data_IF_065791408055
#
_entry.id   IF_065791408055
#
_cell.length_a   1.000
_cell.length_b   1.000
_cell.length_c   1.000
_cell.angle_alpha   90.00
_cell.angle_beta   90.00
_cell.angle_gamma   90.00
#
_symmetry.space_group_name_H-M   'P 1'
#
loop_
_entity.id
_entity.type
_entity.pdbx_description
1 polymer ?
#
# COMPACT_ATOMS: atom_id res chain seq x y z
N UNK A 1 -53.26 58.89 -23.41
CA UNK A 1 -51.91 58.51 -22.56
C UNK A 1 -52.06 57.93 -21.89
N UNK A 2 -53.09 58.21 -20.41
CA UNK A 2 -52.71 57.72 -18.95
C UNK A 2 -52.15 55.92 -18.98
N UNK A 3 -53.42 55.31 -19.94
CA UNK A 3 -53.84 53.59 -19.95
C UNK A 3 -52.49 53.30 -20.67
N UNK A 4 -51.87 53.91 -21.43
CA UNK A 4 -50.20 53.27 -21.94
C UNK A 4 -49.14 52.98 -20.92
N UNK A 5 -48.92 54.10 -20.35
CA UNK A 5 -48.10 54.49 -19.29
C UNK A 5 -48.50 52.82 -18.32
N UNK A 6 -49.72 52.60 -18.19
CA UNK A 6 -49.75 52.15 -17.32
C UNK A 6 -49.90 50.62 -17.68
N UNK A 7 -49.90 50.32 -18.89
CA UNK A 7 -49.36 48.58 -19.45
C UNK A 7 -48.26 48.47 -19.25
N UNK A 8 -46.99 49.56 -19.77
CA UNK A 8 -45.38 49.60 -20.03
C UNK A 8 -45.07 49.01 -18.31
N UNK A 9 -45.57 49.94 -17.55
CA UNK A 9 -45.29 49.97 -16.01
C UNK A 9 -45.60 48.24 -15.78
N UNK A 10 -46.26 47.95 -15.76
CA UNK A 10 -46.88 46.22 -15.62
C UNK A 10 -46.15 45.63 -16.42
N UNK A 11 -45.77 45.81 -17.63
CA UNK A 11 -44.92 45.01 -18.87
C UNK A 11 -43.53 44.78 -17.64
N UNK A 12 -42.92 46.17 -17.49
CA UNK A 12 -41.95 46.12 -16.61
C UNK A 12 -41.76 45.36 -15.47
N UNK A 13 -42.40 45.62 -14.65
CA UNK A 13 -42.75 44.80 -13.25
C UNK A 13 -42.94 43.33 -13.17
N UNK A 14 -43.46 42.63 -14.71
CA UNK A 14 -43.51 41.41 -14.92
C UNK A 14 -42.51 40.68 -15.37
N UNK A 15 -41.30 41.98 -16.12
CA UNK A 15 -40.23 41.15 -16.45
C UNK A 15 -39.17 41.33 -15.75
N UNK A 16 -39.05 42.48 -14.19
CA UNK A 16 -38.78 41.96 -13.29
C UNK A 16 -38.97 40.87 -12.49
N UNK A 17 -40.25 40.67 -11.90
CA UNK A 17 -40.44 39.29 -11.44
C UNK A 17 -39.93 38.07 -12.07
N UNK A 18 -40.41 38.27 -13.28
CA UNK A 18 -39.46 36.78 -14.24
C UNK A 18 -38.20 36.73 -14.29
N UNK A 19 -37.63 37.84 -14.27
CA UNK A 19 -35.82 37.71 -13.91
C UNK A 19 -35.39 37.14 -12.72
N UNK A 20 -36.23 37.90 -11.69
CA UNK A 20 -36.11 36.86 -10.01
C UNK A 20 -36.59 34.94 -9.81
N UNK A 21 -37.24 34.84 -10.78
CA UNK A 21 -37.80 33.57 -10.93
C UNK A 21 -37.04 32.80 -12.04
N UNK A 22 -36.19 33.51 -12.37
CA UNK A 22 -34.81 32.89 -13.71
C UNK A 22 -33.40 32.74 -12.79
N UNK A 23 -33.47 33.40 -11.77
CA UNK A 23 -32.07 33.58 -10.85
C UNK A 23 -32.33 31.93 -10.01
N UNK A 24 -32.03 31.10 -10.19
CA UNK A 24 -31.99 29.77 -9.43
C UNK A 24 -31.40 29.81 -8.36
N UNK A 25 -31.05 29.17 -7.93
CA UNK A 25 -30.82 29.22 -6.52
C UNK A 25 -29.25 28.88 -6.86
N UNK A 26 -28.53 30.03 -6.14
CA UNK A 26 -26.81 30.25 -6.32
C UNK A 26 -26.72 28.86 -5.77
N UNK A 27 -25.83 27.76 -6.61
CA UNK A 27 -25.43 26.50 -6.59
C UNK A 27 -23.92 27.48 -5.64
N UNK A 28 -23.63 26.82 -4.66
CA UNK A 28 -22.76 27.32 -3.83
C UNK A 28 -21.74 26.62 -4.55
N UNK A 29 -20.56 27.25 -5.05
CA UNK A 29 -19.43 27.17 -6.00
C UNK A 29 -18.68 26.16 -5.23
N UNK A 30 -18.52 25.15 -5.30
CA UNK A 30 -17.45 24.17 -4.19
C UNK A 30 -16.60 24.40 -3.77
N UNK A 31 -15.95 24.78 -3.26
CA UNK A 31 -14.71 25.73 -2.44
C UNK A 31 -13.59 25.61 -3.44
N UNK A 32 -12.95 26.55 -4.38
CA UNK A 32 -11.59 26.41 -5.06
C UNK A 32 -11.15 25.03 -4.67
N UNK A 33 -10.43 24.62 -5.56
CA UNK A 33 -9.37 22.83 -4.72
C UNK A 33 -8.42 23.74 -3.59
N UNK A 34 -7.39 25.12 -4.16
CA UNK A 34 -6.59 25.72 -3.46
C UNK A 34 -7.22 26.50 -2.15
N UNK A 35 -8.35 26.75 -2.13
CA UNK A 35 -8.91 26.93 -0.77
C UNK A 35 -9.24 25.50 0.09
N UNK A 36 -9.73 24.50 -0.75
CA UNK A 36 -9.86 22.81 0.41
C UNK A 36 -8.44 22.54 1.10
N UNK A 37 -7.55 22.69 -0.40
CA UNK A 37 -6.28 22.51 0.22
C UNK A 37 -5.41 23.15 1.55
N UNK A 38 -5.67 24.66 1.58
CA UNK A 38 -5.17 25.65 2.80
C UNK A 38 -5.71 25.33 3.88
N UNK A 39 -7.17 24.82 3.67
CA UNK A 39 -8.55 24.54 4.94
C UNK A 39 -7.80 22.94 5.51
N UNK A 40 -7.44 21.83 4.67
CA UNK A 40 -6.85 20.62 5.24
C UNK A 40 -5.63 20.97 5.97
N UNK A 41 -4.86 21.68 5.42
CA UNK A 41 -3.70 22.04 6.25
C UNK A 41 -3.67 22.77 7.00
N UNK A 42 -4.79 23.76 7.41
CA UNK A 42 -4.74 24.33 8.92
C UNK A 42 -5.64 23.62 9.86
N UNK A 43 -6.27 22.47 10.18
CA UNK A 43 -6.80 21.38 10.54
C UNK A 43 -6.01 20.60 10.84
N UNK A 44 -5.02 20.18 9.56
CA UNK A 44 -4.06 19.22 10.01
C UNK A 44 -3.08 20.59 11.27
N UNK A 45 -2.47 21.30 10.93
CA UNK A 45 -1.81 21.77 12.29
C UNK A 45 -2.84 22.38 13.77
N UNK A 46 -4.20 22.33 13.08
CA UNK A 46 -4.36 22.30 14.64
C UNK A 46 -4.89 21.01 15.61
N UNK A 47 -4.16 20.01 14.76
CA UNK A 47 -4.62 18.91 15.35
C UNK A 47 -6.13 18.40 14.94
N UNK A 48 -6.71 18.13 14.12
CA UNK A 48 -7.71 18.48 13.95
C UNK A 48 -7.79 16.89 12.40
N UNK A 49 -6.76 16.30 12.95
CA UNK A 49 -6.37 15.33 11.94
C UNK A 49 -7.90 14.60 10.65
N UNK A 50 -9.01 14.47 11.49
CA UNK A 50 -9.35 13.66 10.44
C UNK A 50 -10.48 13.80 9.96
N UNK A 51 -10.54 15.61 9.92
CA UNK A 51 -11.41 16.29 9.61
C UNK A 51 -10.20 17.13 8.56
N UNK A 52 -8.95 17.15 8.32
CA UNK A 52 -8.02 17.54 7.47
C UNK A 52 -8.08 16.16 6.33
N UNK A 53 -8.20 14.72 6.85
CA UNK A 53 -8.06 13.72 6.11
C UNK A 53 -9.20 13.78 5.11
N UNK A 54 -10.67 14.23 5.66
CA UNK A 54 -11.73 14.46 4.92
C UNK A 54 -11.39 15.90 3.50
N UNK A 55 -10.80 16.53 4.13
CA UNK A 55 -9.96 17.90 3.11
C UNK A 55 -9.72 17.31 2.00
N UNK A 56 -8.23 16.06 2.24
CA UNK A 56 -7.64 15.62 1.22
C UNK A 56 -8.55 14.81 0.46
N UNK A 57 -9.07 13.94 1.32
CA UNK A 57 -9.96 13.16 0.41
C UNK A 57 -10.94 13.77 -0.70
N UNK A 58 -11.33 14.85 -0.59
CA UNK A 58 -12.79 15.60 -1.37
C UNK A 58 -11.88 16.14 -2.60
N UNK A 59 -9.87 16.30 -2.40
CA UNK A 59 -9.60 16.87 -3.57
C UNK A 59 -8.89 15.68 -4.36
N UNK A 60 -9.30 14.85 -3.62
CA UNK A 60 -8.81 13.55 -4.15
C UNK A 60 -10.29 12.63 -5.29
N UNK A 61 -10.63 13.00 -4.96
CA UNK A 61 -12.18 12.95 -5.58
C UNK A 61 -12.90 13.76 -6.52
N UNK A 62 -12.28 15.09 -6.74
CA UNK A 62 -12.78 16.01 -7.33
C UNK A 62 -11.11 15.35 -8.49
N UNK A 63 -10.46 14.37 -8.87
CA UNK A 63 -9.78 13.97 -9.66
C UNK A 63 -8.13 14.71 -9.79
N UNK A 64 -8.11 15.25 -8.05
CA UNK A 64 -6.44 15.82 -8.17
C UNK A 64 -5.86 14.42 -7.58
N UNK A 65 -4.62 14.19 -8.56
CA UNK A 65 -3.89 12.82 -8.46
C UNK A 65 -2.11 13.41 -8.27
N UNK A 66 -1.93 13.99 -6.72
CA UNK A 66 -0.97 14.48 -6.86
C UNK A 66 -0.02 13.43 -5.99
N UNK A 67 1.34 13.04 -5.25
CA UNK A 67 2.14 12.53 -4.52
C UNK A 67 1.68 13.46 -3.11
N UNK A 68 2.03 14.84 -3.11
CA UNK A 68 2.16 15.76 -2.22
C UNK A 68 0.77 15.71 -1.35
N UNK A 69 -0.13 15.37 -1.75
CA UNK A 69 -1.76 15.76 -1.84
C UNK A 69 -1.74 13.85 -0.79
N UNK A 70 -1.35 12.78 -1.20
CA UNK A 70 -1.72 11.09 -0.87
C UNK A 70 -1.01 11.71 0.38
N UNK A 71 0.22 11.88 0.45
CA UNK A 71 1.53 11.90 1.56
C UNK A 71 1.06 12.53 2.50
N UNK A 72 0.13 13.78 2.62
CA UNK A 72 -0.23 14.45 3.41
C UNK A 72 -1.81 13.73 4.23
N UNK A 73 -2.60 13.25 3.04
CA UNK A 73 -3.38 12.48 3.66
C UNK A 73 -3.76 11.45 4.23
N UNK A 74 -2.12 10.94 3.89
CA UNK A 74 -1.79 9.80 4.43
C UNK A 74 -0.60 9.51 5.89
N UNK A 75 -0.33 11.30 6.46
CA UNK A 75 0.00 11.60 7.57
C UNK A 75 -1.30 12.05 8.58
N UNK A 76 -2.42 12.23 7.46
CA UNK A 76 -3.42 13.28 8.49
C UNK A 76 -4.40 11.90 8.85
N UNK A 77 -4.47 10.66 7.99
CA UNK A 77 -4.72 9.50 8.50
C UNK A 77 -3.92 8.71 9.86
N UNK A 78 -2.88 8.67 9.64
CA UNK A 78 -2.01 8.09 10.62
C UNK A 78 -2.20 8.71 11.75
N UNK A 79 -2.12 9.70 12.19
CA UNK A 79 -2.20 11.05 13.10
C UNK A 79 -3.52 10.86 13.81
N UNK A 80 -4.58 10.47 13.10
CA UNK A 80 -6.16 10.35 13.53
C UNK A 80 -6.05 8.88 14.03
N UNK A 81 -5.00 7.71 13.55
CA UNK A 81 -5.11 6.36 14.15
C UNK A 81 -5.55 5.59 13.20
N UNK A 82 -5.91 5.97 12.31
CA UNK A 82 -6.48 4.64 10.85
C UNK A 82 -5.50 4.47 10.12
N UNK A 83 -5.06 3.43 10.52
CA UNK A 83 -3.49 2.93 9.75
C UNK A 83 -4.12 2.43 8.76
N UNK A 84 -4.84 2.28 8.11
CA UNK A 84 -5.95 1.41 7.24
C UNK A 84 -5.79 2.08 5.86
N UNK A 85 -6.15 3.41 6.32
CA UNK A 85 -6.27 4.50 5.28
C UNK A 85 -5.27 5.54 5.16
N UNK A 86 -3.92 5.07 6.23
CA UNK A 86 -3.15 5.86 6.24
C UNK A 86 -1.58 4.85 5.00
N UNK A 87 -1.84 3.70 5.26
CA UNK A 87 -1.23 2.80 4.19
C UNK A 87 -1.97 2.91 3.06
N UNK A 88 -2.86 3.01 2.47
CA UNK A 88 -3.58 3.21 1.33
C UNK A 88 -2.58 4.46 0.91
N UNK A 89 -3.30 6.03 1.43
CA UNK A 89 -2.72 6.80 0.83
C UNK A 89 -1.63 6.81 0.78
N UNK A 90 -0.63 6.42 1.78
CA UNK A 90 1.14 6.32 1.49
C UNK A 90 1.54 5.56 -0.22
N UNK A 91 0.48 4.25 -0.08
CA UNK A 91 0.75 3.71 -1.13
C UNK A 91 0.48 4.39 -2.49
N UNK A 92 -0.72 4.80 -2.60
CA UNK A 92 -1.40 6.16 -3.37
C UNK A 92 -0.39 7.05 -3.66
N UNK A 93 0.98 7.51 -3.09
CA UNK A 93 1.56 9.00 -2.95
C UNK A 93 3.12 7.82 -3.61
N UNK A 94 3.18 7.10 -3.53
CA UNK A 94 4.29 5.90 -3.91
C UNK A 94 4.38 5.76 -5.19
N UNK A 95 2.50 5.36 -5.82
CA UNK A 95 2.37 5.08 -6.91
C UNK A 95 2.65 6.22 -7.95
N UNK A 96 2.58 7.01 -7.20
CA UNK A 96 2.96 8.36 -8.28
C UNK A 96 4.60 8.54 -8.34
N UNK A 97 4.96 8.69 -7.30
CA UNK A 97 6.57 8.90 -7.00
C UNK A 97 7.12 7.96 -6.27
N UNK A 98 7.41 6.89 -6.73
CA UNK A 98 8.02 5.52 -6.29
C UNK A 98 9.22 5.33 -5.66
N UNK A 99 10.50 6.97 -5.86
CA UNK A 99 11.25 7.13 -5.07
C UNK A 99 11.57 8.23 -4.13
N UNK A 100 10.70 8.66 -3.65
CA UNK A 100 10.30 9.55 -2.36
C UNK A 100 10.36 8.64 -1.39
N UNK A 101 11.82 9.24 -0.77
CA UNK A 101 12.46 8.39 0.71
C UNK A 101 11.16 9.08 1.85
N UNK A 102 10.83 10.13 1.86
CA UNK A 102 10.12 10.26 3.38
C UNK A 102 8.75 9.50 2.59
N UNK A 103 7.39 9.10 1.85
CA UNK A 103 7.02 7.73 1.29
C UNK A 103 6.98 6.95 1.53
N UNK A 104 8.41 6.26 1.39
CA UNK A 104 8.91 4.92 1.73
C UNK A 104 9.13 5.07 3.67
N UNK A 105 10.06 5.80 4.14
CA UNK A 105 9.72 5.91 5.18
C UNK A 105 8.58 5.88 6.39
N UNK A 106 7.71 6.44 5.73
CA UNK A 106 6.39 6.55 6.50
C UNK A 106 5.42 5.48 6.21
N UNK A 107 5.76 4.57 4.53
CA UNK A 107 5.19 3.60 4.48
C UNK A 107 5.73 2.40 5.16
N UNK A 108 7.15 2.43 5.96
CA UNK A 108 7.91 1.34 6.61
C UNK A 108 7.13 1.41 7.65
N UNK A 109 6.89 2.52 8.72
CA UNK A 109 6.51 2.88 9.84
C UNK A 109 4.81 2.44 10.31
N UNK A 110 4.14 2.79 8.94
CA UNK A 110 2.34 2.56 9.01
C UNK A 110 2.65 0.46 9.21
N UNK A 111 3.41 0.12 8.27
CA UNK A 111 3.15 -1.18 7.94
C UNK A 111 3.84 -1.79 9.58
N UNK A 112 4.95 -1.13 10.22
CA UNK A 112 5.10 -2.10 11.60
C UNK A 112 4.62 -2.00 12.43
N UNK A 113 3.48 -0.79 12.81
CA UNK A 113 2.15 -0.49 13.62
C UNK A 113 1.11 -1.76 13.05
N UNK A 114 1.25 -2.15 11.95
CA UNK A 114 -0.18 -3.05 11.87
C UNK A 114 0.15 -4.14 12.20
N UNK A 115 1.78 -4.33 11.39
CA UNK A 115 1.61 -5.38 12.12
C UNK A 115 2.24 -6.09 13.59
N UNK A 116 2.58 -5.01 14.56
CA UNK A 116 2.26 -5.34 16.11
C UNK A 116 0.84 -5.37 16.31
N UNK A 117 -0.22 -4.69 15.97
CA UNK A 117 -1.48 -4.66 16.50
C UNK A 117 -2.05 -6.15 15.52
N UNK A 118 -1.58 -6.23 14.70
CA UNK A 118 -1.87 -7.49 14.48
C UNK A 118 -1.70 -8.99 15.01
N UNK A 119 0.12 -8.87 15.85
CA UNK A 119 0.22 -9.30 16.73
C UNK A 119 -0.11 -9.85 17.43
N UNK A 120 -0.42 -8.07 18.70
CA UNK A 120 -1.30 -8.08 19.72
C UNK A 120 -2.31 -8.95 19.55
N UNK A 121 -3.40 -8.56 18.52
CA UNK A 121 -4.39 -9.54 18.32
C UNK A 121 -4.59 -10.99 17.90
N UNK A 122 -3.73 -11.45 17.87
CA UNK A 122 -3.21 -13.34 17.31
C UNK A 122 -2.66 -13.87 18.78
N UNK A 123 -2.22 -13.00 20.51
CA UNK A 123 -1.96 -14.06 20.65
C UNK A 123 -0.45 -14.29 20.65
N UNK A 124 -0.64 -15.45 20.97
CA UNK A 124 1.11 -16.21 21.64
C UNK A 124 0.91 -17.04 20.01
N UNK A 125 1.99 -16.49 19.41
CA UNK A 125 2.15 -17.03 17.63
C UNK A 125 2.75 -18.56 18.08
N UNK A 126 2.28 -19.69 17.24
CA UNK A 126 2.36 -20.74 17.39
C UNK A 126 3.60 -21.09 17.35
N UNK A 127 4.36 -22.33 17.59
CA UNK A 127 6.04 -22.43 17.63
C UNK A 127 5.89 -22.29 16.31
N UNK A 128 5.89 -23.02 14.93
CA UNK A 128 5.91 -22.76 13.65
C UNK A 128 6.12 -21.16 13.09
N UNK A 129 5.06 -20.38 13.76
CA UNK A 129 5.00 -19.00 13.32
C UNK A 129 6.22 -18.36 13.94
N UNK A 130 6.84 -18.44 15.28
CA UNK A 130 8.10 -18.05 15.64
C UNK A 130 9.14 -18.20 15.02
N UNK A 131 9.23 -19.66 14.36
CA UNK A 131 10.29 -20.35 13.23
C UNK A 131 10.43 -19.37 12.32
N UNK A 132 9.11 -19.37 11.50
CA UNK A 132 8.75 -18.41 10.46
C UNK A 132 9.38 -17.15 10.69
N UNK A 133 9.13 -16.68 11.94
CA UNK A 133 9.66 -14.90 12.28
C UNK A 133 10.86 -14.93 12.38
N UNK A 134 11.59 -15.87 12.97
CA UNK A 134 12.96 -15.99 13.21
C UNK A 134 13.95 -16.24 11.70
N UNK A 135 13.08 -16.83 11.00
CA UNK A 135 13.84 -17.36 9.81
C UNK A 135 13.63 -15.40 8.73
N UNK A 136 12.63 -15.03 8.87
CA UNK A 136 12.33 -13.76 8.09
C UNK A 136 13.69 -12.53 8.91
N UNK A 137 13.81 -12.62 9.82
CA UNK A 137 14.44 -11.92 10.61
C UNK A 137 15.67 -11.89 10.65
N UNK A 138 16.55 -13.57 10.51
CA UNK A 138 18.09 -13.78 10.21
C UNK A 138 18.65 -13.22 8.90
N UNK A 139 17.66 -13.60 7.67
CA UNK A 139 18.11 -13.64 6.52
C UNK A 139 17.51 -12.80 5.54
N UNK A 140 17.64 -11.50 4.99
CA UNK A 140 17.13 -10.70 3.98
C UNK A 140 17.08 -11.73 2.24
N UNK A 141 16.46 -11.26 1.56
CA UNK A 141 16.49 -12.05 0.27
C UNK A 141 17.87 -11.90 -0.46
N UNK A 142 18.27 -10.71 -0.18
CA UNK A 142 19.60 -10.68 -1.06
C UNK A 142 20.62 -11.28 -0.37
N UNK A 143 20.83 -11.36 0.91
CA UNK A 143 21.96 -12.41 1.01
C UNK A 143 21.32 -14.19 1.48
N UNK A 144 20.29 -14.31 0.70
CA UNK A 144 20.35 -15.56 0.56
C UNK A 144 20.59 -15.95 -1.00
N UNK A 145 20.32 -14.98 -1.86
CA UNK A 145 20.65 -14.97 -2.79
C UNK A 145 22.13 -14.87 -3.45
N UNK A 146 22.57 -14.03 -2.40
CA UNK A 146 24.61 -13.90 -2.42
C UNK A 146 24.61 -15.34 -2.10
N UNK A 147 24.09 -16.20 -1.17
CA UNK A 147 24.73 -17.50 -0.97
C UNK A 147 24.11 -18.33 -1.68
N UNK A 148 23.18 -18.49 -2.07
CA UNK A 148 22.97 -19.16 -3.13
C UNK A 148 23.99 -18.70 -4.52
N UNK A 149 23.91 -17.76 -4.61
CA UNK A 149 24.86 -18.03 -5.99
C UNK A 149 26.45 -18.00 -5.74
N UNK A 150 27.09 -18.02 -4.46
CA UNK A 150 28.21 -18.49 -3.89
C UNK A 150 28.24 -19.64 -4.05
N UNK A 151 27.33 -20.71 -3.54
CA UNK A 151 26.95 -21.83 -3.95
C UNK A 151 26.98 -22.94 -5.27
N UNK A 152 26.20 -22.07 -5.92
CA UNK A 152 26.21 -21.98 -7.58
C UNK A 152 27.77 -22.21 -7.72
N UNK A 153 28.80 -21.11 -8.31
CA UNK A 153 29.87 -21.23 -8.55
C UNK A 153 30.21 -22.11 -7.75
N UNK A 154 30.66 -22.65 -6.33
CA UNK A 154 31.28 -23.77 -5.80
C UNK A 154 30.79 -25.49 -6.33
N UNK A 155 29.54 -25.27 -6.03
CA UNK A 155 29.27 -26.47 -7.29
C UNK A 155 29.78 -26.74 -8.41
N UNK A 156 29.52 -25.68 -9.14
CA UNK A 156 30.15 -26.17 -10.62
C UNK A 156 31.48 -26.12 -10.50
N UNK A 157 32.38 -25.09 -10.10
CA UNK A 157 33.71 -25.76 -9.78
C UNK A 157 34.08 -26.96 -9.05
N UNK A 158 33.17 -27.31 -7.91
CA UNK A 158 33.51 -29.53 -7.87
C UNK A 158 33.00 -30.14 -8.82
N UNK A 159 31.69 -29.92 -9.51
CA UNK A 159 31.55 -30.93 -11.18
C UNK A 159 32.62 -30.29 -12.03
N UNK A 160 33.15 -29.58 -11.72
CA UNK A 160 34.06 -29.43 -13.45
C UNK A 160 35.74 -30.38 -13.02
N UNK A 161 35.81 -29.97 -11.22
CA UNK A 161 36.85 -31.01 -10.79
C UNK A 161 36.81 -32.46 -10.92
N UNK A 162 35.39 -32.91 -10.95
CA UNK A 162 34.93 -33.94 -11.16
C UNK A 162 35.25 -34.26 -12.72
N UNK A 163 34.91 -33.88 -13.70
CA UNK A 163 34.75 -33.83 -14.90
C UNK A 163 35.79 -33.92 -16.24
N UNK A 164 36.21 -32.48 -15.59
CA UNK A 164 37.75 -32.69 -16.23
C UNK A 164 38.86 -33.54 -15.61
N UNK A 165 38.72 -35.17 -14.80
CA UNK A 165 39.32 -36.06 -14.23
C UNK A 165 40.72 -35.02 -13.92
N UNK A 166 40.71 -34.41 -12.87
CA UNK A 166 41.28 -33.71 -12.51
C UNK A 166 42.82 -34.40 -12.22
N UNK A 167 43.74 -34.46 -12.08
CA UNK A 167 45.06 -35.11 -12.06
C UNK A 167 45.61 -35.74 -10.46
N UNK A 168 45.04 -34.93 -9.94
CA UNK A 168 45.10 -35.15 -8.29
C UNK A 168 43.66 -36.49 -7.67
N UNK A 169 43.52 -37.17 -7.79
CA UNK A 169 42.80 -38.62 -7.03
C UNK A 169 42.67 -38.79 -6.01
N UNK A 170 42.95 -37.16 -4.73
CA UNK A 170 42.74 -37.08 -3.59
C UNK A 170 41.18 -35.97 -4.01
N UNK A 171 41.63 -34.72 -4.92
CA UNK A 171 40.64 -33.60 -4.81
C UNK A 171 39.31 -34.45 -5.61
N UNK A 172 39.22 -34.94 -6.86
CA UNK A 172 38.36 -35.90 -7.50
C UNK A 172 38.04 -36.43 -6.32
N UNK A 173 38.55 -37.40 -5.30
CA UNK A 173 37.43 -38.17 -4.26
C UNK A 173 36.54 -36.86 -3.64
N UNK A 174 37.42 -36.10 -2.97
CA UNK A 174 36.56 -34.86 -2.82
C UNK A 174 35.47 -34.51 -2.97
N UNK A 175 35.82 -33.96 -4.71
CA UNK A 175 34.68 -33.20 -5.26
C UNK A 175 33.33 -34.34 -5.04
N UNK A 176 33.76 -35.73 -5.43
CA UNK A 176 32.73 -36.74 -5.20
C UNK A 176 31.62 -36.64 -4.07
N UNK A 177 32.65 -36.36 -3.14
CA UNK A 177 31.77 -36.36 -1.75
C UNK A 177 30.77 -35.04 -1.68
N UNK A 178 31.90 -34.06 -2.01
CA UNK A 178 31.18 -32.77 -1.28
C UNK A 178 30.41 -32.21 -2.49
N UNK A 179 30.36 -32.41 -3.91
CA UNK A 179 29.56 -31.72 -5.02
C UNK A 179 27.88 -31.92 -4.60
N UNK A 180 27.80 -33.61 -4.47
CA UNK A 180 26.11 -34.16 -3.85
C UNK A 180 25.93 -33.39 -2.63
N UNK A 181 26.56 -33.00 -1.12
CA UNK A 181 26.13 -32.25 -0.40
C UNK A 181 25.94 -30.55 -0.38
N UNK A 182 26.95 -29.98 -1.41
CA UNK A 182 26.44 -28.48 -2.11
C UNK A 182 25.29 -28.57 -2.58
N UNK A 183 24.93 -29.49 -3.64
CA UNK A 183 24.12 -29.49 -4.38
C UNK A 183 22.80 -29.65 -3.48
N UNK A 184 22.72 -30.54 -2.22
CA UNK A 184 21.30 -30.62 -1.63
C UNK A 184 21.31 -29.02 -0.84
N UNK A 185 22.15 -28.63 -1.14
CA UNK A 185 22.02 -27.28 -0.07
C UNK A 185 21.42 -26.70 -0.59
N UNK A 186 22.16 -26.08 -1.95
CA UNK A 186 22.20 -25.37 -3.08
C UNK A 186 20.37 -25.58 -3.37
N UNK A 187 19.99 -26.67 -3.51
CA UNK A 187 18.94 -26.99 -3.83
C UNK A 187 17.72 -26.47 -2.54
N UNK A 188 17.81 -26.78 -1.37
CA UNK A 188 17.25 -26.09 -0.11
C UNK A 188 16.91 -24.81 -0.50
N UNK A 189 18.63 -23.85 -0.78
CA UNK A 189 18.44 -22.33 -0.73
C UNK A 189 17.75 -22.44 -2.09
N UNK A 190 17.84 -22.70 -3.22
CA UNK A 190 16.74 -22.06 -3.97
C UNK A 190 14.91 -22.51 -4.24
N UNK A 191 14.57 -23.37 -2.88
CA UNK A 191 13.51 -23.51 -2.56
C UNK A 191 12.97 -22.55 -1.48
N UNK A 192 14.26 -22.07 -0.66
CA UNK A 192 13.69 -20.90 0.45
C UNK A 192 13.77 -19.54 -0.71
N UNK A 193 14.61 -19.18 -1.48
CA UNK A 193 14.10 -18.51 -2.50
C UNK A 193 13.39 -18.14 -3.15
N UNK A 194 12.56 -18.85 -4.23
CA UNK A 194 11.56 -19.77 -4.79
C UNK A 194 10.14 -19.18 -3.81
N UNK A 195 10.07 -20.16 -2.86
CA UNK A 195 9.33 -19.93 -1.92
C UNK A 195 8.41 -18.71 -1.24
N UNK A 196 9.92 -17.85 -1.32
CA UNK A 196 9.94 -16.28 -0.97
C UNK A 196 9.44 -15.48 -2.02
N UNK A 197 9.76 -15.67 -3.38
CA UNK A 197 9.66 -15.27 -4.01
C UNK A 197 8.31 -15.08 -4.90
N UNK A 198 7.50 -16.63 -4.85
CA UNK A 198 6.20 -16.70 -4.73
C UNK A 198 5.39 -16.14 -3.96
N UNK A 199 5.94 -16.05 -2.63
CA UNK A 199 4.93 -15.09 -1.75
C UNK A 199 4.75 -13.80 -1.92
N UNK A 200 5.82 -13.43 -2.57
CA UNK A 200 6.07 -11.88 -3.12
C UNK A 200 5.21 -11.25 -4.02
N UNK A 201 5.01 -12.22 -5.18
CA UNK A 201 4.77 -12.19 -6.60
C UNK A 201 3.16 -12.65 -6.35
N UNK A 202 2.50 -13.30 -5.79
CA UNK A 202 1.22 -14.28 -5.54
C UNK A 202 0.62 -12.61 -4.60
N UNK A 203 0.77 -12.21 -3.64
CA UNK A 203 0.42 -11.08 -2.99
C UNK A 203 0.41 -10.03 -3.81
N UNK A 204 -0.58 -9.90 -4.20
CA UNK A 204 -0.96 -8.03 -4.61
C UNK A 204 -1.67 -8.10 -3.60
N UNK A 205 -0.63 -6.97 -2.53
CA UNK A 205 -1.50 -5.99 -1.44
C UNK A 205 -2.43 -5.68 -1.76
N UNK A 206 -3.86 -5.80 -1.14
CA UNK A 206 -5.04 -5.21 -0.95
C UNK A 206 -5.11 -4.34 0.27
N UNK A 207 -5.06 -3.06 0.60
CA UNK A 207 -5.66 -2.35 1.58
C UNK A 207 -6.90 -2.19 1.55
N UNK A 208 -7.68 -3.01 2.75
CA UNK A 208 -8.97 -3.16 2.90
C UNK A 208 -9.39 -2.06 3.46
N UNK A 209 -10.19 -1.23 3.37
CA UNK A 209 -10.72 0.50 3.98
C UNK A 209 -11.68 0.14 4.87
N UNK A 210 -12.27 -1.06 4.31
CA UNK A 210 -14.09 -1.15 5.10
C UNK A 210 -14.13 -1.38 6.88
N UNK A 211 -14.28 -0.65 7.43
CA UNK A 211 -14.81 -1.35 9.08
C UNK A 211 -15.13 -2.31 9.26
N UNK A 212 -15.69 -3.55 8.48
CA UNK A 212 -15.57 -4.95 9.02
C UNK A 212 -15.53 -5.76 7.68
N UNK A 213 -14.54 -6.61 7.10
CA UNK A 213 -14.93 -7.16 5.95
C UNK A 213 -15.05 -8.68 6.50
N UNK A 214 -15.67 -9.38 6.10
CA UNK A 214 -15.86 -11.10 6.27
C UNK A 214 -14.85 -11.80 5.01
N UNK A 215 -13.86 -11.30 5.72
CA UNK A 215 -12.66 -12.63 4.71
C UNK A 215 -13.18 -13.72 4.12
N UNK A 216 -13.41 -13.80 2.67
CA UNK A 216 -13.99 -15.24 2.31
C UNK A 216 -13.20 -16.05 1.75
N UNK A 217 -13.24 -16.93 1.69
CA UNK A 217 -12.39 -18.52 1.02
C UNK A 217 -12.15 -17.69 -0.97
N UNK A 218 -12.60 -16.80 -1.51
CA UNK A 218 -13.41 -16.65 -2.93
C UNK A 218 -13.97 -15.40 -2.97
N UNK A 219 -13.82 -15.06 -4.45
CA UNK A 219 -14.49 -13.70 -5.19
C UNK A 219 -15.84 -14.19 -5.06
N UNK A 220 -16.34 -14.36 -3.94
CA UNK A 220 -17.97 -14.08 -4.32
C UNK A 220 -18.67 -14.86 -3.06
N UNK A 221 -20.10 -14.41 -3.19
CA UNK A 221 -21.04 -14.35 -1.72
C UNK A 221 -21.14 -16.05 -1.47
N UNK A 222 -21.10 -17.29 -1.68
CA UNK A 222 -20.87 -18.36 -2.32
C UNK A 222 -19.42 -19.18 -1.28
N UNK A 223 -19.04 -17.97 -0.83
CA UNK A 223 -17.81 -18.80 -0.37
C UNK A 223 -17.83 -18.44 1.17
N UNK A 224 -17.49 -19.25 2.30
CA UNK A 224 -17.47 -19.57 3.43
C UNK A 224 -16.43 -18.20 4.27
N UNK A 225 -17.12 -17.51 5.25
CA UNK A 225 -16.52 -16.62 6.06
C UNK A 225 -15.42 -17.26 6.65
N UNK A 226 -14.03 -17.28 6.50
CA UNK A 226 -13.59 -17.41 7.19
C UNK A 226 -12.48 -16.50 8.60
N UNK A 227 -12.67 -15.82 8.66
CA UNK A 227 -12.80 -14.51 10.14
C UNK A 227 -13.33 -12.94 9.49
N UNK A 228 -13.59 -12.39 10.46
CA UNK A 228 -13.70 -11.26 10.31
C UNK A 228 -12.66 -10.36 10.44
N UNK A 229 -12.21 -9.13 10.18
CA UNK A 229 -10.96 -8.29 10.85
C UNK A 229 -11.69 -7.01 11.10
N UNK A 230 -11.09 -6.88 12.51
CA UNK A 230 -11.25 -5.34 12.91
C UNK A 230 -10.67 -4.83 12.62
N UNK A 231 -10.78 -3.46 12.48
CA UNK A 231 -10.29 -2.14 11.90
C UNK A 231 -9.07 -1.51 12.90
#
# INVERSE_FOLDING_TARGET
MIRFVKYAFALVIAALLLSLVYAGPAAAQSPSPHATLVTAEQLYARGEYALAAQGYQQLADQGYADSALFYNMGLAYWMAGDLGRALWSFKSAQAIDPRDAAVEGALQEVRGQIAAANAEAAGDPAPIEQVVAMARRVSTINELAMLGLGLWFLFTALLLVFILKSRSRALRRMAAIAAPLVGVLLFVVMLAVGSRMYVYHSMKDAVVVAPQVEVTNGPGPQYSVQFALPS
#
